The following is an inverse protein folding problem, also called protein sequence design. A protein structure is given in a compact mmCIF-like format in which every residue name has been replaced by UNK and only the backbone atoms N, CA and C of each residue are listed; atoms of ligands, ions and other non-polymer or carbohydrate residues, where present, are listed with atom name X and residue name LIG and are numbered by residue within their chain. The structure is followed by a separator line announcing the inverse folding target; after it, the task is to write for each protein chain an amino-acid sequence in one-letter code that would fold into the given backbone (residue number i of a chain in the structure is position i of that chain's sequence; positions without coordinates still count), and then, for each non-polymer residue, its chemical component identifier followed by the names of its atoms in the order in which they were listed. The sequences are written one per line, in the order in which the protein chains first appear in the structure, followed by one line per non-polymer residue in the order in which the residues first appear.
data_IF_746726197188
#
_entry.id   IF_746726197188
#
_cell.length_a   1.000
_cell.length_b   1.000
_cell.length_c   1.000
_cell.angle_alpha   90.00
_cell.angle_beta   90.00
_cell.angle_gamma   90.00
#
_symmetry.space_group_name_H-M   'P 1'
#
loop_
_entity.id
_entity.type
_entity.pdbx_description
1 polymer ?
#
# COMPACT_ATOMS: atom_id res chain seq x y z
N UNK A 1 -2.05 5.59 -41.60
CA UNK A 1 -3.42 6.05 -40.67
C UNK A 1 -3.26 5.58 -39.12
N UNK A 2 -3.15 6.55 -38.27
CA UNK A 2 -2.87 6.41 -36.57
C UNK A 2 -4.24 5.49 -36.54
N UNK A 3 -3.72 4.57 -35.60
CA UNK A 3 -5.30 3.83 -35.37
C UNK A 3 -6.44 4.79 -34.22
N UNK A 4 -7.64 4.63 -34.56
CA UNK A 4 -8.41 5.19 -34.00
C UNK A 4 -8.74 4.99 -32.64
N UNK A 5 -8.55 5.68 -32.16
CA UNK A 5 -8.38 6.10 -30.70
C UNK A 5 -9.98 5.60 -30.00
N UNK A 6 -10.25 4.65 -29.00
CA UNK A 6 -10.92 4.57 -27.81
C UNK A 6 -10.32 4.04 -26.77
N UNK A 7 -10.46 5.59 -25.99
CA UNK A 7 -10.15 5.48 -24.47
C UNK A 7 -11.19 6.84 -23.82
N UNK A 8 -10.91 6.19 -22.46
CA UNK A 8 -11.86 7.32 -21.71
C UNK A 8 -10.88 8.54 -21.42
N UNK A 9 -11.22 9.84 -21.73
CA UNK A 9 -11.77 11.00 -21.76
C UNK A 9 -11.22 11.60 -20.32
N UNK A 10 -12.13 11.42 -19.77
CA UNK A 10 -12.70 11.64 -18.45
C UNK A 10 -13.33 10.92 -17.37
N UNK A 11 -12.91 11.07 -16.33
CA UNK A 11 -13.61 10.15 -15.02
C UNK A 11 -13.91 11.34 -13.95
N UNK A 12 -14.89 11.61 -13.24
CA UNK A 12 -15.63 12.41 -12.53
C UNK A 12 -16.42 11.97 -11.50
N UNK A 13 -16.06 11.76 -9.78
CA UNK A 13 -15.88 11.54 -8.80
C UNK A 13 -17.01 12.59 -7.84
N UNK A 14 -18.02 11.65 -7.46
CA UNK A 14 -18.82 12.74 -7.14
C UNK A 14 -19.55 11.94 -5.83
N UNK A 15 -19.57 12.24 -4.34
CA UNK A 15 -20.77 11.63 -3.08
C UNK A 15 -21.64 10.38 -4.16
N UNK A 16 -21.54 9.04 -4.09
CA UNK A 16 -22.74 8.29 -4.74
C UNK A 16 -22.02 8.03 -6.25
N UNK A 17 -21.32 8.80 -7.28
CA UNK A 17 -21.62 8.80 -8.29
C UNK A 17 -19.91 9.02 -9.01
N UNK A 18 -20.26 8.14 -9.67
CA UNK A 18 -19.18 8.30 -10.71
C UNK A 18 -19.94 8.33 -11.95
N UNK A 19 -19.50 9.04 -13.29
CA UNK A 19 -19.68 9.48 -13.81
C UNK A 19 -18.18 9.58 -15.11
N UNK A 20 -17.81 8.56 -16.40
CA UNK A 20 -17.03 8.59 -17.18
C UNK A 20 -17.52 8.56 -18.93
N UNK A 21 -16.69 9.54 -19.39
CA UNK A 21 -16.73 9.07 -21.04
C UNK A 21 -15.79 8.77 -21.68
N UNK A 22 -15.56 8.46 -23.30
CA UNK A 22 -14.72 8.04 -23.41
C UNK A 22 -14.66 8.80 -25.13
N UNK A 23 -13.58 8.65 -25.92
CA UNK A 23 -13.75 9.30 -27.74
C UNK A 23 -13.53 8.19 -27.97
N UNK A 24 -15.01 7.68 -28.47
CA UNK A 24 -14.62 7.15 -29.94
C UNK A 24 -15.80 7.55 -30.56
N UNK A 25 -16.44 7.38 -31.76
CA UNK A 25 -17.37 7.78 -33.05
C UNK A 25 -17.80 6.01 -33.56
N UNK A 26 -17.59 4.89 -32.96
CA UNK A 26 -18.44 3.96 -32.82
C UNK A 26 -19.46 3.23 -32.96
N UNK A 27 -19.83 2.65 -33.82
CA UNK A 27 -21.29 2.18 -33.71
C UNK A 27 -22.69 2.03 -32.38
N UNK A 28 -21.75 1.40 -31.64
CA UNK A 28 -22.47 0.45 -30.24
C UNK A 28 -21.43 0.29 -29.20
N UNK A 29 -21.89 1.07 -28.05
CA UNK A 29 -21.11 0.34 -27.01
C UNK A 29 -21.93 -0.84 -25.66
N UNK A 30 -21.26 -1.19 -24.99
CA UNK A 30 -21.98 -1.67 -24.01
C UNK A 30 -20.65 -1.64 -22.97
N UNK A 31 -21.41 -1.28 -21.49
CA UNK A 31 -20.95 -0.78 -20.51
C UNK A 31 -20.81 -2.06 -18.96
N UNK A 32 -20.19 -2.74 -18.72
CA UNK A 32 -20.40 -3.68 -17.47
C UNK A 32 -19.91 -3.38 -16.29
N UNK A 33 -20.61 -3.05 -15.34
CA UNK A 33 -19.89 -3.58 -14.10
C UNK A 33 -19.57 -4.28 -13.09
N UNK A 34 -18.78 -4.72 -12.65
CA UNK A 34 -18.66 -5.90 -12.08
C UNK A 34 -18.66 -7.41 -12.53
N UNK A 35 -18.75 -7.19 -13.86
CA UNK A 35 -19.31 -7.95 -15.20
C UNK A 35 -20.80 -7.95 -15.42
N UNK A 36 -21.71 -7.23 -14.67
CA UNK A 36 -23.06 -6.96 -15.25
C UNK A 36 -23.10 -5.80 -16.29
N UNK A 37 -24.02 -6.10 -17.21
CA UNK A 37 -24.26 -5.10 -18.24
C UNK A 37 -25.55 -4.34 -17.86
N UNK A 38 -25.13 -2.73 -18.25
CA UNK A 38 -25.81 -1.78 -17.29
C UNK A 38 -26.12 -0.46 -18.28
N UNK A 39 -25.13 -0.77 -19.29
CA UNK A 39 -25.82 0.21 -20.77
C UNK A 39 -25.24 -0.67 -21.66
N UNK A 40 -25.98 -0.40 -22.87
CA UNK A 40 -26.04 -0.81 -24.55
C UNK A 40 -26.48 0.40 -25.17
N UNK A 41 -25.78 1.01 -26.21
CA UNK A 41 -25.92 1.72 -27.04
C UNK A 41 -25.14 2.85 -27.81
N UNK A 42 -25.54 3.67 -28.43
CA UNK A 42 -24.34 4.76 -29.00
C UNK A 42 -23.74 5.94 -28.43
N UNK A 43 -24.04 6.00 -26.46
CA UNK A 43 -23.92 6.99 -25.78
C UNK A 43 -22.08 6.86 -25.17
N UNK A 44 -21.81 7.61 -25.19
CA UNK A 44 -20.14 7.77 -25.27
C UNK A 44 -19.71 8.26 -23.85
N UNK A 45 -20.81 7.63 -23.17
CA UNK A 45 -20.62 7.92 -21.52
C UNK A 45 -21.41 7.24 -20.77
N UNK A 46 -21.21 7.50 -19.46
CA UNK A 46 -22.16 6.11 -18.31
C UNK A 46 -21.96 7.11 -17.07
N UNK A 47 -22.94 7.02 -16.06
CA UNK A 47 -22.96 7.01 -14.84
C UNK A 47 -23.53 6.59 -14.16
N UNK A 48 -22.81 6.17 -13.37
CA UNK A 48 -23.18 5.08 -12.03
C UNK A 48 -23.74 5.99 -11.03
N UNK A 49 -24.87 6.22 -10.51
CA UNK A 49 -25.35 6.64 -9.28
C UNK A 49 -25.30 5.88 -8.39
N UNK A 50 -24.77 4.56 -7.74
CA UNK A 50 -25.38 3.53 -6.60
C UNK A 50 -23.51 3.34 -6.41
N UNK A 51 -22.74 4.05 -5.92
CA UNK A 51 -21.05 3.97 -5.37
C UNK A 51 -21.46 4.34 -3.69
N UNK A 52 -20.68 3.41 -3.33
CA UNK A 52 -20.35 3.27 -1.97
C UNK A 52 -19.05 4.39 -1.29
N UNK A 53 -19.11 4.58 -0.63
CA UNK A 53 -18.11 5.71 -0.15
C UNK A 53 -16.36 4.53 0.30
N UNK A 54 -15.64 4.95 -0.55
CA UNK A 54 -14.38 4.19 -0.45
C UNK A 54 -13.96 2.83 -1.21
N UNK A 55 -15.17 2.29 -1.44
CA UNK A 55 -15.71 0.94 -2.55
C UNK A 55 -15.20 0.94 -3.36
N UNK A 56 -14.16 -0.16 -3.98
CA UNK A 56 -13.68 -0.12 -5.06
C UNK A 56 -14.50 -0.92 -5.82
N UNK A 57 -14.22 -0.27 -7.45
CA UNK A 57 -15.36 -1.14 -8.51
C UNK A 57 -14.40 -1.44 -9.71
N UNK A 58 -14.77 -2.13 -10.44
CA UNK A 58 -14.78 -2.63 -11.77
C UNK A 58 -15.74 -2.24 -12.81
N UNK A 59 -15.07 -1.65 -13.97
CA UNK A 59 -16.09 -0.96 -15.09
C UNK A 59 -15.27 -1.83 -16.58
N UNK A 60 -15.64 -2.16 -17.24
CA UNK A 60 -15.80 -3.22 -18.54
C UNK A 60 -16.35 -1.74 -20.04
N UNK A 61 -15.77 -1.19 -20.82
CA UNK A 61 -16.67 -0.53 -21.99
C UNK A 61 -16.02 -1.27 -23.21
N UNK A 62 -17.02 -2.00 -23.37
CA UNK A 62 -16.99 -2.59 -24.98
C UNK A 62 -17.16 -1.94 -26.08
N UNK A 63 -16.77 -1.77 -27.37
CA UNK A 63 -16.46 -0.99 -28.36
C UNK A 63 -16.92 -2.12 -29.39
N UNK A 64 -18.61 -1.89 -29.74
CA UNK A 64 -19.17 -2.65 -30.92
C UNK A 64 -19.09 -2.63 -32.29
N UNK A 65 -19.01 -3.82 -33.16
CA UNK A 65 -18.84 -3.51 -34.71
C UNK A 65 -19.08 -4.30 -35.49
N UNK A 66 -20.43 -4.29 -36.38
CA UNK A 66 -20.58 -5.59 -36.96
C UNK A 66 -20.60 -6.95 -36.15
N UNK A 67 -22.02 -6.20 -35.00
CA UNK A 67 -22.05 -7.70 -34.35
C UNK A 67 -20.98 -7.98 -33.22
N UNK A 68 -19.75 -7.38 -33.21
CA UNK A 68 -18.41 -8.02 -32.74
C UNK A 68 -18.06 -7.13 -31.51
N UNK A 69 -17.66 -7.45 -30.49
CA UNK A 69 -16.57 -7.01 -29.82
C UNK A 69 -15.19 -6.48 -30.57
N UNK A 70 -14.53 -5.80 -30.77
CA UNK A 70 -13.67 -5.12 -31.31
C UNK A 70 -12.35 -4.61 -30.62
N UNK A 71 -13.20 -3.42 -29.05
CA UNK A 71 -11.84 -3.40 -28.67
C UNK A 71 -12.67 -2.72 -26.94
N UNK A 72 -11.89 -3.66 -26.02
CA UNK A 72 -12.14 -3.26 -24.98
C UNK A 72 -11.23 -2.57 -23.83
N UNK A 73 -11.75 -1.74 -22.94
CA UNK A 73 -11.12 -0.63 -22.10
C UNK A 73 -11.70 -1.16 -20.40
N UNK A 74 -10.85 -1.60 -19.98
CA UNK A 74 -10.73 -1.59 -18.38
C UNK A 74 -10.86 -0.64 -17.38
N UNK A 75 -11.27 -0.32 -16.36
CA UNK A 75 -11.58 0.41 -15.46
C UNK A 75 -12.01 -0.14 -14.18
N UNK A 76 -10.58 0.33 -13.10
CA UNK A 76 -10.72 0.23 -11.72
C UNK A 76 -10.95 1.49 -11.00
N UNK A 77 -11.75 1.81 -10.04
CA UNK A 77 -11.56 2.88 -9.13
C UNK A 77 -12.84 3.10 -8.26
N UNK A 78 -12.34 3.79 -6.73
CA UNK A 78 -13.30 3.67 -5.56
C UNK A 78 -14.28 4.72 -5.95
N UNK A 79 -15.16 4.94 -5.34
CA UNK A 79 -16.23 5.91 -4.48
C UNK A 79 -15.58 6.75 -3.68
N UNK A 80 -15.97 8.14 -3.94
CA UNK A 80 -15.28 8.74 -3.34
C UNK A 80 -15.54 9.02 -1.75
N UNK A 81 -14.49 8.97 -0.84
CA UNK A 81 -14.78 9.43 -0.01
C UNK A 81 -14.69 10.43 0.81
N UNK A 82 -15.63 11.23 1.95
CA UNK A 82 -15.23 12.69 2.20
C UNK A 82 -14.88 12.45 3.26
N UNK A 83 -14.78 11.96 4.12
CA UNK A 83 -14.54 11.27 5.19
C UNK A 83 -13.40 10.46 5.24
N UNK A 84 -11.96 11.04 4.78
CA UNK A 84 -10.61 10.93 4.88
C UNK A 84 -10.14 10.49 6.47
N UNK A 85 -9.33 9.77 6.33
CA UNK A 85 -8.64 9.47 7.63
C UNK A 85 -7.71 10.40 7.93
N UNK A 86 -7.57 10.83 9.13
CA UNK A 86 -6.87 11.69 9.68
C UNK A 86 -5.35 11.34 9.61
N UNK A 87 -4.83 10.01 10.17
CA UNK A 87 -4.03 9.35 10.54
C UNK A 87 -3.30 8.63 9.06
N UNK A 88 -4.51 7.99 8.31
CA UNK A 88 -3.62 7.80 7.01
C UNK A 88 -3.98 8.29 5.91
N UNK A 89 -3.17 9.12 5.06
CA UNK A 89 -4.11 10.29 4.03
C UNK A 89 -4.40 9.11 2.96
N UNK A 90 -3.88 8.25 2.73
CA UNK A 90 -3.93 7.07 1.28
C UNK A 90 -5.23 6.21 1.85
N UNK A 91 -5.65 6.16 3.24
CA UNK A 91 -6.72 5.56 3.32
C UNK A 91 -8.22 6.34 2.62
N UNK A 92 -8.55 4.86 1.89
CA UNK A 92 -9.93 5.89 0.59
C UNK A 92 -9.02 7.08 -0.52
N UNK A 93 -7.76 6.62 -0.72
CA UNK A 93 -7.14 7.47 -1.39
C UNK A 93 -8.19 7.57 -3.54
N UNK A 94 -8.36 7.96 -3.40
CA UNK A 94 -9.54 7.39 -4.96
C UNK A 94 -8.59 7.88 -6.24
N UNK A 95 -8.18 6.34 -6.11
CA UNK A 95 -7.02 5.65 -7.46
C UNK A 95 -7.82 5.12 -8.73
N UNK A 96 -8.11 5.41 -9.96
CA UNK A 96 -8.45 5.26 -11.22
C UNK A 96 -6.90 4.50 -12.03
N UNK A 97 -7.56 3.38 -12.27
CA UNK A 97 -6.56 2.82 -13.32
C UNK A 97 -7.52 2.49 -14.93
N UNK A 98 -6.71 2.66 -15.70
CA UNK A 98 -8.06 2.56 -16.97
C UNK A 98 -6.82 1.84 -17.43
N UNK A 99 -7.00 0.52 -17.92
CA UNK A 99 -6.53 -0.60 -19.06
C UNK A 99 -6.87 -0.43 -20.54
N UNK A 100 -6.24 0.08 -21.78
CA UNK A 100 -6.77 -0.13 -22.85
C UNK A 100 -5.46 -0.76 -24.00
N UNK A 101 -5.64 -0.89 -25.00
CA UNK A 101 -5.03 -1.86 -26.45
C UNK A 101 -3.96 -0.29 -26.03
N UNK A 102 -4.40 0.89 -26.06
CA UNK A 102 -3.32 2.05 -26.91
C UNK A 102 -2.66 2.57 -25.54
N UNK A 103 -3.26 2.39 -24.26
CA UNK A 103 -2.60 2.96 -22.74
C UNK A 103 -2.91 2.18 -21.73
N UNK A 104 -2.54 2.79 -20.52
CA UNK A 104 -2.31 2.40 -19.17
C UNK A 104 -2.55 3.73 -18.61
N UNK A 105 -3.86 4.32 -18.23
CA UNK A 105 -3.64 5.65 -17.41
C UNK A 105 -4.00 5.67 -16.13
N UNK A 106 -3.15 6.39 -15.44
CA UNK A 106 -3.07 6.53 -13.78
C UNK A 106 -3.60 7.89 -13.70
N UNK A 107 -4.57 7.80 -12.61
CA UNK A 107 -4.92 8.89 -11.81
C UNK A 107 -5.18 8.76 -10.31
N UNK A 108 -4.36 9.73 -9.69
CA UNK A 108 -4.78 9.88 -8.20
C UNK A 108 -5.06 11.00 -7.52
N UNK A 109 -6.20 10.93 -6.48
CA UNK A 109 -6.08 11.90 -5.66
C UNK A 109 -4.74 12.64 -5.38
N UNK A 110 -5.20 13.87 -5.15
CA UNK A 110 -3.88 15.35 -4.47
C UNK A 110 -4.01 14.74 -3.07
N UNK A 111 -2.16 14.47 -2.75
CA UNK A 111 -2.13 14.28 -1.78
C UNK A 111 -2.37 16.08 -1.23
N UNK A 112 -2.37 16.74 0.01
CA UNK A 112 -2.37 17.81 0.81
C UNK A 112 -0.78 18.66 1.33
N UNK A 113 -0.45 19.20 0.06
CA UNK A 113 0.90 19.38 0.56
C UNK A 113 1.90 19.09 -0.14
N UNK A 114 1.54 18.26 -0.95
CA UNK A 114 2.34 17.41 -1.97
C UNK A 114 2.67 18.74 -3.32
N UNK A 115 3.86 18.95 -3.74
CA UNK A 115 4.20 19.47 -4.89
C UNK A 115 4.67 19.33 -5.84
N UNK A 116 5.24 17.83 -6.12
CA UNK A 116 5.50 16.91 -6.87
C UNK A 116 5.53 15.48 -6.51
N UNK A 117 5.44 14.44 -8.49
CA UNK A 117 5.37 13.36 -7.70
C UNK A 117 6.02 12.66 -9.00
N UNK A 118 7.04 11.53 -8.60
CA UNK A 118 7.97 10.78 -9.18
C UNK A 118 6.83 9.47 -9.69
N UNK A 119 6.94 9.27 -10.92
CA UNK A 119 6.82 7.53 -11.11
C UNK A 119 7.56 6.75 -12.05
N UNK A 120 7.16 5.58 -11.37
CA UNK A 120 8.20 4.46 -11.75
C UNK A 120 7.37 3.70 -12.51
N UNK A 121 8.30 2.79 -13.55
CA UNK A 121 7.57 1.68 -14.21
C UNK A 121 8.31 0.42 -13.87
N UNK A 122 8.55 -0.67 -13.51
CA UNK A 122 8.74 -1.82 -12.97
C UNK A 122 9.82 -1.60 -12.44
N UNK A 123 10.08 -0.20 -11.65
CA UNK A 123 11.61 -0.03 -10.72
C UNK A 123 12.32 1.67 -11.24
N UNK A 124 12.04 1.38 -12.64
CA UNK A 124 12.65 2.75 -13.52
C UNK A 124 11.74 4.04 -12.97
N UNK A 125 12.66 5.13 -12.77
CA UNK A 125 11.63 6.40 -12.76
C UNK A 125 11.84 6.56 -14.01
N UNK A 126 10.51 6.85 -14.71
CA UNK A 126 9.53 7.35 -15.84
C UNK A 126 9.74 8.46 -16.02
N UNK A 127 9.33 9.41 -14.97
CA UNK A 127 8.51 10.83 -15.65
C UNK A 127 8.52 11.25 -13.73
N UNK A 128 8.93 12.51 -13.51
CA UNK A 128 8.35 13.27 -12.54
C UNK A 128 6.97 14.41 -12.95
N UNK A 129 6.26 14.91 -12.04
CA UNK A 129 5.13 15.71 -12.61
C UNK A 129 4.50 16.41 -11.53
N UNK A 130 3.63 17.19 -12.02
CA UNK A 130 2.86 17.95 -10.99
C UNK A 130 1.87 17.42 -10.95
N UNK A 131 1.63 17.45 -11.90
CA UNK A 131 -0.23 16.24 -12.16
C UNK A 131 -0.43 15.37 -11.11
N UNK A 132 -1.74 14.77 -11.10
CA UNK A 132 -2.14 13.63 -10.49
C UNK A 132 -2.67 12.52 -11.24
N UNK A 133 -1.89 12.62 -12.67
CA UNK A 133 -2.21 11.51 -13.59
C UNK A 133 -1.16 11.32 -14.07
N UNK A 134 -0.68 9.85 -15.06
CA UNK A 134 0.92 9.82 -15.43
C UNK A 134 -0.40 8.82 -16.80
N UNK A 135 -0.15 8.89 -18.03
CA UNK A 135 -0.41 8.15 -19.27
C UNK A 135 0.68 7.44 -20.26
N UNK A 136 0.78 6.02 -19.60
CA UNK A 136 1.73 5.36 -20.79
C UNK A 136 1.44 4.55 -21.74
N UNK A 137 2.09 4.74 -22.71
CA UNK A 137 1.60 4.44 -24.04
C UNK A 137 2.56 3.18 -24.37
N UNK A 138 3.14 2.85 -23.50
CA UNK A 138 4.16 1.43 -24.01
C UNK A 138 2.89 0.56 -23.05
N UNK A 139 2.38 -0.61 -23.67
CA UNK A 139 1.79 -1.43 -23.13
C UNK A 139 2.03 -2.57 -23.38
N UNK A 140 2.81 -3.55 -22.96
CA UNK A 140 3.43 -4.75 -23.45
C UNK A 140 2.69 -5.79 -22.57
N UNK A 141 2.54 -6.98 -23.41
CA UNK A 141 1.30 -8.04 -22.87
C UNK A 141 1.90 -8.93 -21.47
N UNK A 142 2.34 -7.82 -20.68
CA UNK A 142 3.26 -8.59 -19.26
C UNK A 142 2.77 -7.67 -18.06
N UNK A 143 3.02 -8.80 -16.91
CA UNK A 143 2.72 -8.03 -15.90
C UNK A 143 3.74 -7.03 -15.75
N UNK A 144 3.06 -6.05 -15.31
CA UNK A 144 3.59 -4.37 -15.44
C UNK A 144 3.57 -3.44 -13.61
N UNK A 145 4.63 -3.38 -12.94
CA UNK A 145 4.38 -2.56 -12.03
C UNK A 145 4.68 -1.27 -11.86
N UNK A 146 3.80 -0.17 -11.25
CA UNK A 146 3.97 1.21 -11.36
C UNK A 146 3.62 1.64 -9.80
N UNK A 147 4.59 2.49 -9.53
CA UNK A 147 4.84 3.38 -8.36
C UNK A 147 4.75 4.51 -8.24
N UNK A 148 3.87 5.25 -7.78
CA UNK A 148 4.31 6.98 -7.86
C UNK A 148 4.37 7.14 -6.23
N UNK A 149 5.84 8.29 -6.25
CA UNK A 149 6.20 8.23 -4.80
C UNK A 149 5.89 9.97 -4.93
N UNK A 150 5.63 10.39 -3.77
CA UNK A 150 5.76 11.64 -2.98
C UNK A 150 6.13 12.10 -1.78
N UNK A 151 6.46 13.08 -1.64
CA UNK A 151 6.88 13.75 -0.16
C UNK A 151 6.10 14.70 0.41
N UNK A 152 5.83 15.51 1.87
CA UNK A 152 5.31 16.65 2.02
C UNK A 152 5.89 16.41 3.94
N UNK A 153 6.19 18.34 3.50
CA UNK A 153 6.37 18.71 4.88
C UNK A 153 5.47 18.06 6.56
N UNK A 154 5.96 16.87 7.85
CA UNK A 154 5.35 16.33 8.20
C UNK A 154 4.48 17.26 9.36
N UNK A 155 3.50 17.30 9.18
CA UNK A 155 2.22 17.98 9.91
C UNK A 155 2.92 18.03 11.44
N UNK A 156 2.68 19.51 11.99
CA UNK A 156 2.41 19.23 13.39
C UNK A 156 1.25 18.69 13.84
N UNK A 157 1.80 17.17 14.68
CA UNK A 157 0.62 16.64 15.09
C UNK A 157 -0.50 17.14 16.03
N UNK A 158 -1.14 17.44 15.52
CA UNK A 158 -2.58 18.16 16.64
C UNK A 158 -2.63 17.19 17.52
N UNK A 159 -2.83 16.14 17.66
CA UNK A 159 -2.79 14.74 18.79
C UNK A 159 -2.81 13.32 18.54
N UNK A 160 -1.25 13.17 18.67
CA UNK A 160 -0.75 11.92 18.36
C UNK A 160 -1.34 10.72 19.56
N UNK A 161 -0.92 9.62 19.03
CA UNK A 161 -1.09 8.35 19.67
C UNK A 161 -0.02 8.00 21.08
N UNK A 162 0.56 9.36 20.82
CA UNK A 162 2.00 9.63 21.52
C UNK A 162 2.70 9.98 22.79
N UNK A 163 1.55 10.61 23.55
CA UNK A 163 1.72 11.28 24.52
C UNK A 163 2.70 10.91 25.46
N UNK A 164 3.53 9.11 25.46
CA UNK A 164 4.81 9.00 25.87
C UNK A 164 5.54 9.45 25.20
N UNK A 165 5.78 9.87 23.86
CA UNK A 165 6.84 10.33 22.53
C UNK A 165 7.48 11.33 22.89
N UNK A 166 6.14 12.32 23.34
CA UNK A 166 7.36 13.96 23.43
C UNK A 166 7.91 14.26 24.77
N UNK A 167 8.14 13.28 25.84
CA UNK A 167 8.90 13.74 27.14
C UNK A 167 10.17 12.64 27.05
N UNK A 168 10.46 12.11 26.08
CA UNK A 168 11.32 11.19 25.76
C UNK A 168 12.43 11.50 25.21
N UNK A 169 11.91 11.68 24.34
CA UNK A 169 12.43 13.04 22.71
C UNK A 169 13.25 13.57 23.13
N UNK A 170 12.90 14.71 24.26
CA UNK A 170 13.21 16.22 24.67
C UNK A 170 14.41 16.09 25.35
N UNK A 171 14.76 14.56 25.91
CA UNK A 171 16.10 14.02 26.81
C UNK A 171 16.75 13.34 25.64
N UNK A 172 16.58 13.08 24.89
CA UNK A 172 17.41 12.64 23.85
C UNK A 172 18.19 13.45 22.73
N UNK A 173 16.87 14.63 22.42
CA UNK A 173 17.55 15.53 21.26
C UNK A 173 18.44 16.57 22.50
N UNK A 174 18.43 16.89 23.61
CA UNK A 174 20.00 17.10 24.05
C UNK A 174 20.91 16.85 24.15
N UNK A 175 21.32 15.48 23.38
CA UNK A 175 22.72 15.18 23.47
C UNK A 175 23.18 15.07 21.76
N UNK A 176 22.58 15.01 20.79
CA UNK A 176 22.71 14.81 19.80
C UNK A 176 22.66 16.18 19.16
N UNK A 177 23.87 16.64 18.42
CA UNK A 177 24.25 18.11 18.08
C UNK A 177 24.11 18.47 16.45
N UNK A 178 24.06 17.35 15.93
CA UNK A 178 23.56 17.27 14.50
C UNK A 178 21.86 16.63 14.39
N UNK A 179 20.84 17.16 15.46
CA UNK A 179 19.58 16.85 15.44
C UNK A 179 19.35 17.60 14.12
N UNK A 180 18.75 17.44 13.02
CA UNK A 180 18.09 18.60 11.79
C UNK A 180 16.85 19.01 12.27
N UNK A 181 17.17 20.70 12.16
CA UNK A 181 16.37 21.52 12.30
C UNK A 181 14.94 21.01 12.45
N UNK A 182 13.99 21.45 13.19
CA UNK A 182 12.50 20.79 12.90
C UNK A 182 11.72 21.12 11.47
N UNK A 183 12.21 21.93 10.86
CA UNK A 183 12.31 22.06 9.22
C UNK A 183 12.30 21.21 8.63
N UNK A 184 13.06 20.43 8.50
CA UNK A 184 13.32 18.76 7.51
C UNK A 184 12.62 17.76 7.75
N UNK A 185 11.92 17.35 8.28
CA UNK A 185 11.50 16.18 8.80
C UNK A 185 9.86 16.15 8.22
N UNK A 186 9.76 15.32 6.69
CA UNK A 186 8.87 14.91 5.52
C UNK A 186 8.53 13.82 5.61
N UNK A 187 7.56 13.68 5.96
CA UNK A 187 6.32 12.29 5.44
C UNK A 187 6.40 11.90 3.93
N UNK A 188 6.40 11.01 3.72
CA UNK A 188 6.16 9.92 2.18
C UNK A 188 5.14 9.29 1.96
N UNK A 189 4.92 9.27 1.33
CA UNK A 189 3.56 8.48 0.56
C UNK A 189 4.13 7.73 -0.55
N UNK A 190 3.89 6.33 -0.47
CA UNK A 190 3.84 4.93 -2.13
C UNK A 190 2.71 4.73 -2.29
N UNK A 191 2.26 5.33 -3.47
CA UNK A 191 0.90 3.83 -4.18
C UNK A 191 1.45 3.30 -5.11
N UNK A 192 1.45 1.77 -5.06
CA UNK A 192 2.03 0.91 -5.50
C UNK A 192 0.46 0.37 -6.58
N UNK A 193 0.96 0.22 -7.74
CA UNK A 193 -0.28 -0.90 -8.79
C UNK A 193 0.55 -1.94 -9.18
N UNK A 194 -0.19 -2.93 -9.43
CA UNK A 194 0.39 -3.68 -10.17
C UNK A 194 -0.99 -4.09 -10.98
N UNK A 195 -0.75 -3.80 -12.47
CA UNK A 195 -1.34 -4.66 -13.64
C UNK A 195 -0.92 -5.84 -14.48
N UNK A 196 -1.83 -6.88 -14.08
CA UNK A 196 -1.97 -8.18 -15.05
C UNK A 196 -1.58 -7.84 -16.46
N UNK A 197 -1.63 -9.05 -17.21
CA UNK A 197 -1.52 -9.12 -18.47
C UNK A 197 -2.46 -8.50 -19.16
N UNK A 198 -2.46 -7.19 -20.19
CA UNK A 198 -3.65 -6.58 -20.95
C UNK A 198 -4.66 -7.74 -21.89
N UNK A 199 -3.74 -8.81 -22.02
CA UNK A 199 -4.32 -9.86 -23.66
C UNK A 199 -5.03 -10.66 -21.85
N UNK A 200 -5.10 -10.97 -20.69
CA UNK A 200 -6.12 -10.86 -20.11
C UNK A 200 -7.31 -10.14 -19.10
N UNK A 201 -6.73 -8.92 -19.22
CA UNK A 201 -7.54 -7.78 -18.85
C UNK A 201 -8.98 -7.38 -19.71
N UNK A 202 -8.14 -7.45 -21.14
CA UNK A 202 -8.80 -6.85 -22.27
C UNK A 202 -9.81 -7.52 -22.82
N UNK A 203 -10.62 -9.15 -22.45
CA UNK A 203 -11.15 -9.77 -22.52
C UNK A 203 -12.48 -9.21 -23.00
N UNK A 204 -13.43 -9.28 -23.87
CA UNK A 204 -14.86 -9.60 -23.43
C UNK A 204 -15.45 -10.07 -22.98
N UNK A 205 -16.78 -9.66 -22.81
CA UNK A 205 -17.52 -10.03 -21.05
C UNK A 205 -18.11 -11.23 -21.80
N UNK A 206 -18.59 -11.58 -22.99
CA UNK A 206 -18.59 -12.92 -23.45
C UNK A 206 -17.26 -14.38 -23.43
N UNK A 207 -16.38 -13.50 -23.57
CA UNK A 207 -14.79 -14.45 -23.30
C UNK A 207 -14.53 -14.74 -21.86
N UNK A 208 -14.89 -13.26 -21.27
CA UNK A 208 -14.61 -13.39 -19.16
C UNK A 208 -14.78 -14.46 -18.78
N UNK A 209 -14.00 -15.36 -17.89
CA UNK A 209 -14.17 -16.26 -17.10
C UNK A 209 -13.85 -16.05 -15.71
N UNK A 210 -14.13 -16.27 -14.98
CA UNK A 210 -14.04 -15.50 -13.23
C UNK A 210 -12.82 -16.71 -13.57
N UNK A 211 -11.67 -16.03 -12.81
CA UNK A 211 -10.62 -16.21 -12.26
C UNK A 211 -11.04 -17.55 -11.24
N UNK A 212 -10.04 -18.47 -11.09
CA UNK A 212 -10.10 -19.56 -10.05
C UNK A 212 -9.87 -19.11 -8.97
N UNK A 213 -11.27 -19.43 -7.75
CA UNK A 213 -11.17 -18.57 -6.45
C UNK A 213 -9.55 -18.87 -5.68
N UNK A 214 -9.17 -17.74 -5.09
CA UNK A 214 -7.67 -17.56 -4.10
C UNK A 214 -8.46 -18.55 -2.74
N UNK A 215 -7.70 -20.01 -2.94
CA UNK A 215 -8.03 -20.63 -1.66
C UNK A 215 -7.39 -20.18 -0.18
N UNK A 216 -6.49 -19.77 -0.08
CA UNK A 216 -6.01 -19.04 0.82
C UNK A 216 -4.78 -18.09 0.45
N UNK A 217 -4.72 -16.72 1.62
CA UNK A 217 -3.89 -15.82 1.66
C UNK A 217 -2.62 -15.46 2.46
N UNK A 218 -1.87 -15.33 2.35
CA UNK A 218 -0.68 -15.30 3.22
C UNK A 218 -0.13 -13.55 3.40
N UNK A 219 -0.20 -12.97 4.35
CA UNK A 219 0.69 -11.96 4.24
C UNK A 219 1.68 -12.18 5.41
N UNK A 220 2.88 -11.34 5.12
CA UNK A 220 4.33 -11.32 6.31
C UNK A 220 4.05 -9.98 6.23
N UNK A 221 4.06 -9.17 7.37
CA UNK A 221 5.12 -8.06 7.73
C UNK A 221 6.27 -8.30 8.61
N UNK A 222 7.26 -8.19 8.73
CA UNK A 222 8.22 -7.96 9.36
C UNK A 222 9.60 -6.68 9.46
N UNK A 223 9.49 -6.11 10.43
CA UNK A 223 10.63 -5.14 10.92
C UNK A 223 12.17 -5.42 11.00
N UNK A 224 12.98 -5.18 10.93
CA UNK A 224 14.65 -5.65 10.81
C UNK A 224 15.10 -4.62 10.95
N UNK A 225 16.93 -4.76 11.46
CA UNK A 225 17.82 -4.32 11.62
C UNK A 225 19.04 -4.37 10.07
N UNK A 226 19.33 -3.94 9.30
CA UNK A 226 20.00 -4.53 8.65
C UNK A 226 21.75 -4.56 8.88
N UNK A 227 21.83 -3.73 10.07
CA UNK A 227 23.14 -3.51 11.02
C UNK A 227 23.48 -5.05 11.53
N UNK A 228 24.49 -5.38 11.75
CA UNK A 228 24.95 -6.29 12.53
C UNK A 228 25.01 -6.19 13.93
N UNK A 229 25.13 -4.73 14.68
CA UNK A 229 25.32 -4.18 15.77
C UNK A 229 25.33 -2.77 15.59
N UNK A 230 24.59 -2.23 16.14
CA UNK A 230 24.40 -0.62 16.66
C UNK A 230 24.45 0.06 17.75
N UNK A 231 25.43 1.37 17.60
CA UNK A 231 25.82 1.68 18.77
C UNK A 231 24.62 1.79 19.52
N UNK A 232 24.63 2.27 20.85
CA UNK A 232 23.54 2.83 21.60
C UNK A 232 24.04 4.28 21.44
N UNK A 233 22.62 5.51 21.14
CA UNK A 233 22.57 6.95 20.94
C UNK A 233 22.93 7.55 22.73
N UNK A 234 22.08 6.67 23.56
CA UNK A 234 22.92 6.89 24.88
C UNK A 234 24.24 6.76 24.86
N UNK A 235 24.88 7.66 25.08
CA UNK A 235 27.12 7.00 25.28
C UNK A 235 27.55 7.37 26.60
N UNK A 236 26.21 7.48 28.03
CA UNK A 236 26.67 6.90 28.85
C UNK A 236 26.05 5.78 29.21
N UNK A 237 25.18 5.21 28.58
CA UNK A 237 24.31 4.20 28.75
C UNK A 237 25.72 2.72 28.93
N UNK A 238 25.51 1.71 30.51
CA UNK A 238 26.30 0.66 30.59
C UNK A 238 25.94 -0.25 29.18
N UNK A 239 24.92 -0.27 28.42
CA UNK A 239 24.77 -1.02 27.27
C UNK A 239 25.41 0.34 26.03
N UNK A 240 26.67 -0.73 25.66
CA UNK A 240 27.29 0.07 24.73
C UNK A 240 26.48 0.32 22.95
N UNK A 241 26.46 -1.27 22.35
CA UNK A 241 25.94 -1.23 22.03
C UNK A 241 24.69 -2.89 21.44
N UNK A 242 24.05 -2.61 20.70
CA UNK A 242 22.80 -3.77 20.57
C UNK A 242 23.25 -4.79 19.64
N UNK A 243 22.33 -5.60 19.32
CA UNK A 243 22.97 -6.94 18.21
C UNK A 243 21.65 -5.89 16.91
N UNK A 244 21.93 -6.52 15.93
CA UNK A 244 20.78 -6.24 14.99
C UNK A 244 20.81 -7.60 14.50
N UNK A 245 20.07 -7.42 12.96
CA UNK A 245 19.69 -8.52 12.35
C UNK A 245 20.89 -9.01 11.29
N UNK A 246 21.26 -7.91 10.92
CA UNK A 246 22.73 -8.44 9.50
C UNK A 246 21.84 -9.11 8.53
N UNK A 247 20.97 -8.91 7.98
CA UNK A 247 20.56 -8.84 6.93
C UNK A 247 19.92 -8.17 5.90
N UNK A 248 19.28 -8.46 4.71
CA UNK A 248 18.99 -7.43 3.64
C UNK A 248 17.21 -8.17 3.94
N UNK A 249 16.47 -7.49 3.13
CA UNK A 249 15.08 -7.68 2.36
C UNK A 249 14.60 -9.01 1.68
N UNK A 250 14.11 -10.25 2.92
CA UNK A 250 14.01 -11.29 2.55
C UNK A 250 12.70 -11.81 3.12
N UNK A 251 11.96 -12.42 2.20
CA UNK A 251 10.49 -12.43 3.42
C UNK A 251 10.80 -13.77 4.18
N UNK A 252 11.78 -14.86 4.26
CA UNK A 252 12.14 -15.69 5.04
C UNK A 252 13.21 -15.70 5.69
N UNK A 253 13.84 -14.16 5.85
CA UNK A 253 14.60 -14.33 6.77
C UNK A 253 14.60 -14.68 8.29
N UNK A 254 15.80 -15.30 9.38
CA UNK A 254 15.28 -15.88 10.51
C UNK A 254 15.26 -14.78 11.25
N UNK A 255 16.29 -13.60 11.43
CA UNK A 255 16.55 -12.57 12.15
C UNK A 255 15.53 -11.33 11.58
N UNK A 256 14.51 -10.68 13.14
CA UNK A 256 13.87 -9.57 12.68
C UNK A 256 13.90 -9.30 13.95
N UNK A 257 13.29 -7.95 14.14
CA UNK A 257 13.09 -7.06 15.40
C UNK A 257 11.27 -7.45 16.29
N UNK A 258 10.54 -7.65 14.69
CA UNK A 258 9.36 -7.80 15.21
C UNK A 258 8.43 -8.40 13.63
N UNK A 259 7.85 -9.73 13.85
CA UNK A 259 7.20 -10.63 12.99
C UNK A 259 5.85 -10.99 12.94
N UNK A 260 4.80 -10.23 11.37
CA UNK A 260 3.58 -10.72 12.10
C UNK A 260 3.09 -11.73 10.76
N UNK A 261 2.35 -13.16 10.93
CA UNK A 261 2.20 -13.83 9.91
C UNK A 261 0.47 -13.72 10.15
N UNK A 262 -0.34 -13.19 8.68
CA UNK A 262 -1.67 -13.17 8.28
C UNK A 262 -1.84 -14.61 7.69
N UNK A 263 -2.93 -15.60 7.95
CA UNK A 263 -3.37 -16.80 6.88
C UNK A 263 -4.63 -16.35 6.96
N UNK A 264 -5.53 -16.19 6.10
CA UNK A 264 -6.53 -15.99 5.67
C UNK A 264 -7.17 -17.12 4.79
N UNK A 265 -7.57 -18.21 5.29
CA UNK A 265 -8.52 -19.31 4.57
C UNK A 265 -9.72 -19.38 4.02
N UNK A 266 -9.96 -19.35 2.34
CA UNK A 266 -11.36 -19.38 1.99
C UNK A 266 -11.67 -20.92 1.88
N UNK A 267 -10.96 -21.24 2.15
CA UNK A 267 -11.58 -22.80 2.27
C UNK A 267 -12.08 -24.01 3.67
N UNK A 268 -12.08 -23.04 4.91
CA UNK A 268 -12.42 -23.39 6.03
C UNK A 268 -13.86 -22.94 6.39
N UNK A 269 -14.45 -23.81 6.40
CA UNK A 269 -16.57 -23.26 7.44
C UNK A 269 -15.98 -22.04 8.36
N UNK A 270 -16.49 -21.09 8.17
CA UNK A 270 -16.11 -19.35 9.06
C UNK A 270 -14.48 -18.82 8.87
N UNK A 271 -14.05 -19.14 7.80
CA UNK A 271 -13.29 -18.35 6.89
C UNK A 271 -12.02 -17.92 8.00
N UNK A 272 -11.20 -18.63 8.60
CA UNK A 272 -10.30 -18.08 9.97
C UNK A 272 -9.03 -17.50 8.98
N UNK A 273 -9.20 -16.04 9.81
CA UNK A 273 -7.91 -15.46 9.74
C UNK A 273 -7.53 -15.75 11.24
N UNK A 274 -5.93 -16.40 10.68
CA UNK A 274 -4.80 -16.64 11.90
C UNK A 274 -3.93 -15.88 11.93
N UNK A 275 -3.81 -15.09 12.92
CA UNK A 275 -2.69 -14.41 13.26
C UNK A 275 -1.60 -15.07 14.20
N UNK A 276 -0.45 -14.89 13.61
CA UNK A 276 1.31 -15.15 14.34
C UNK A 276 1.75 -14.18 14.55
N UNK A 277 2.29 -13.71 15.73
CA UNK A 277 3.42 -12.88 16.31
C UNK A 277 4.34 -13.20 16.78
N UNK A 278 5.64 -12.53 16.87
CA UNK A 278 6.79 -12.75 17.17
C UNK A 278 7.61 -11.62 17.56
N UNK A 279 8.35 -11.66 18.14
CA UNK A 279 9.29 -10.16 18.73
C UNK A 279 10.43 -11.39 19.23
N UNK A 280 11.34 -11.18 18.42
CA UNK A 280 13.37 -11.24 18.39
C UNK A 280 14.05 -10.76 19.33
N UNK A 281 14.50 -11.49 19.56
CA UNK A 281 15.40 -11.21 20.80
C UNK A 281 16.20 -9.82 20.82
N UNK A 282 16.41 -8.95 21.57
CA UNK A 282 17.24 -7.96 21.73
C UNK A 282 18.11 -7.83 22.87
N UNK A 283 19.53 -7.72 22.15
CA UNK A 283 20.98 -8.38 23.60
C UNK A 283 21.63 -6.86 23.56
N UNK A 284 21.66 -6.72 24.26
CA UNK A 284 23.35 -5.66 24.56
C UNK A 284 24.75 -5.99 24.90
N UNK A 285 25.60 -5.31 24.02
CA UNK A 285 26.49 -5.15 24.71
C UNK A 285 27.46 -4.22 25.68
N UNK A 286 28.48 -4.30 26.41
CA UNK A 286 29.11 -3.08 27.01
C UNK A 286 30.29 -2.77 26.31
N UNK A 287 31.07 -2.24 27.03
CA UNK A 287 32.72 -1.60 26.37
C UNK A 287 33.70 -2.92 26.17
N UNK A 288 33.46 -3.82 26.80
CA UNK A 288 34.27 -4.51 26.56
C UNK A 288 33.89 -6.08 25.50
N UNK A 289 32.40 -5.49 25.14
CA UNK A 289 31.89 -6.47 23.81
C UNK A 289 31.47 -7.53 24.41
N UNK A 290 31.14 -7.77 25.65
CA UNK A 290 30.49 -8.67 26.35
C UNK A 290 29.50 -8.47 26.52
N UNK A 291 28.50 -9.77 26.43
CA UNK A 291 27.30 -10.10 26.37
C UNK A 291 26.90 -9.02 28.04
N UNK A 292 25.92 -8.29 27.95
CA UNK A 292 25.17 -7.71 29.59
C UNK A 292 24.12 -7.88 29.74
N UNK A 293 22.90 -7.99 28.73
CA UNK A 293 21.76 -7.94 28.94
C UNK A 293 20.96 -8.69 27.25
N UNK A 294 19.75 -9.26 28.17
CA UNK A 294 18.68 -9.75 27.06
C UNK A 294 17.75 -9.82 27.30
N UNK A 295 16.69 -9.12 26.58
CA UNK A 295 15.01 -9.26 26.35
C UNK A 295 14.38 -9.57 25.54
N UNK A 296 13.45 -9.93 25.58
CA UNK A 296 11.98 -10.12 24.23
C UNK A 296 11.15 -8.99 24.51
N UNK A 297 10.78 -8.63 23.59
CA UNK A 297 9.81 -7.79 23.87
C UNK A 297 8.28 -8.19 24.14
N UNK A 298 7.33 -6.92 24.81
CA UNK A 298 6.49 -7.82 25.03
C UNK A 298 5.38 -7.20 23.39
N UNK A 299 4.24 -8.27 22.99
CA UNK A 299 3.46 -7.83 21.85
C UNK A 299 2.18 -7.83 21.97
N UNK A 300 1.90 -7.41 22.95
CA UNK A 300 0.71 -7.42 23.83
C UNK A 300 -0.14 -6.31 22.84
N UNK A 301 0.37 -5.05 22.24
CA UNK A 301 -0.19 -4.17 21.61
C UNK A 301 0.41 -4.49 19.88
N UNK A 302 0.47 -5.90 19.42
CA UNK A 302 0.58 -6.06 18.43
C UNK A 302 -0.43 -7.10 17.84
N UNK A 303 -1.39 -6.40 17.55
CA UNK A 303 -2.94 -7.19 17.64
C UNK A 303 -3.34 -6.83 15.91
N UNK A 304 -4.23 -7.49 15.53
CA UNK A 304 -5.53 -7.88 14.41
C UNK A 304 -6.65 -8.18 14.48
N UNK A 305 -7.54 -6.90 14.09
CA UNK A 305 -9.00 -6.78 14.13
C UNK A 305 -9.44 -7.09 12.55
N UNK A 306 -10.88 -8.63 12.76
CA UNK A 306 -11.35 -8.67 11.89
C UNK A 306 -12.39 -7.71 11.04
N UNK A 307 -12.29 -7.24 9.73
CA UNK A 307 -13.12 -5.79 9.55
C UNK A 307 -14.94 -7.13 8.34
N UNK A 308 -15.94 -6.27 8.05
CA UNK A 308 -16.62 -6.53 7.50
C UNK A 308 -16.48 -7.60 6.28
N UNK A 309 -16.87 -8.94 6.38
CA UNK A 309 -16.89 -9.92 5.64
C UNK A 309 -18.36 -10.01 4.53
N UNK A 310 -18.42 -10.35 3.38
CA UNK A 310 -19.24 -10.64 2.60
C UNK A 310 -18.89 -12.08 2.14
N UNK A 311 -18.18 -12.55 2.18
CA UNK A 311 -17.78 -14.33 1.52
C UNK A 311 -17.14 -13.84 0.38
N UNK A 312 -17.08 -12.73 -0.92
CA UNK A 312 -16.20 -12.32 -1.61
C UNK A 312 -15.14 -11.67 -1.21
N UNK A 313 -15.02 -10.86 -0.28
CA UNK A 313 -13.89 -10.18 0.37
C UNK A 313 -13.67 -10.47 1.63
N UNK A 314 -12.50 -10.37 2.41
CA UNK A 314 -12.09 -10.01 3.73
C UNK A 314 -11.26 -9.15 4.38
N UNK A 315 -11.93 -8.57 5.00
CA UNK A 315 -10.75 -7.26 5.71
C UNK A 315 -10.22 -7.48 6.84
N UNK A 316 -9.21 -6.60 7.23
CA UNK A 316 -8.50 -7.05 8.82
C UNK A 316 -7.71 -5.46 9.09
N UNK A 317 -7.83 -5.18 10.24
CA UNK A 317 -6.53 -3.90 10.59
C UNK A 317 -5.82 -4.47 11.56
N UNK A 318 -4.87 -4.25 11.27
CA UNK A 318 -3.36 -5.17 12.00
C UNK A 318 -2.71 -3.68 12.77
N UNK A 319 -3.04 -3.71 14.02
CA UNK A 319 -1.90 -2.25 14.63
C UNK A 319 -0.47 -3.13 15.27
N UNK A 320 0.60 -2.87 15.34
CA UNK A 320 1.67 -2.71 15.86
C UNK A 320 1.91 -1.89 16.91
N UNK A 321 2.39 -1.77 18.06
CA UNK A 321 3.55 -0.75 18.90
C UNK A 321 4.45 -1.49 20.06
N UNK A 322 5.43 -1.78 19.33
CA UNK A 322 6.43 -2.64 20.50
C UNK A 322 7.81 -1.96 20.25
N UNK A 323 8.08 -2.09 21.81
CA UNK A 323 8.91 -1.26 22.68
C UNK A 323 10.25 -1.87 22.56
N UNK A 324 11.52 -1.32 23.29
CA UNK A 324 12.40 -2.03 23.84
C UNK A 324 12.43 -2.61 24.81
N UNK A 325 12.96 -4.03 25.03
CA UNK A 325 12.82 -4.69 26.32
C UNK A 325 13.57 -4.42 27.35
N UNK A 326 14.91 -3.70 26.73
CA UNK A 326 15.81 -3.89 27.83
C UNK A 326 16.48 -2.09 27.70
N UNK A 327 15.83 -1.52 27.25
CA UNK A 327 16.28 0.51 27.76
C UNK A 327 15.13 0.74 26.88
N UNK A 328 14.66 1.98 27.78
CA UNK A 328 13.67 2.97 27.50
C UNK A 328 14.33 3.64 26.08
N UNK A 329 12.96 3.04 25.09
CA UNK A 329 13.61 3.92 23.94
C UNK A 329 12.23 3.50 23.07
N UNK A 330 11.61 5.02 21.91
CA UNK A 330 10.37 4.54 21.43
C UNK A 330 10.06 3.31 20.51
N UNK A 331 8.94 3.15 20.74
CA UNK A 331 8.30 1.96 20.09
C UNK A 331 8.46 1.75 18.83
N UNK A 332 8.18 0.70 17.84
CA UNK A 332 8.37 0.62 16.65
C UNK A 332 6.75 0.69 16.10
N UNK A 333 6.16 1.57 15.72
CA UNK A 333 4.88 1.77 15.31
C UNK A 333 4.68 1.71 13.98
N UNK A 334 3.43 0.71 13.32
CA UNK A 334 2.67 0.68 12.04
C UNK A 334 1.28 0.40 12.44
N UNK A 335 0.62 0.31 11.56
CA UNK A 335 -1.15 0.07 10.96
C UNK A 335 -1.01 -0.30 9.47
N UNK A 336 -2.14 -1.49 9.44
CA UNK A 336 -2.24 -2.11 8.10
C UNK A 336 -3.54 -2.49 8.14
N UNK A 337 -4.39 -1.60 7.02
CA UNK A 337 -5.72 -1.97 6.73
C UNK A 337 -5.64 -2.69 5.11
N UNK A 338 -5.57 -4.25 5.28
CA UNK A 338 -5.74 -4.68 4.25
C UNK A 338 -7.42 -5.64 3.91
N UNK A 339 -7.57 -5.37 2.31
CA UNK A 339 -8.93 -5.92 1.57
C UNK A 339 -8.14 -6.94 0.73
N UNK A 340 -8.26 -8.36 0.97
CA UNK A 340 -8.06 -9.30 0.12
C UNK A 340 -9.25 -10.12 -0.35
N UNK A 341 -9.47 -9.76 -1.69
CA UNK A 341 -10.64 -10.79 -2.11
C UNK A 341 -10.34 -12.46 -3.01
N UNK A 342 -11.83 -12.97 -2.84
CA UNK A 342 -11.50 -14.16 -3.50
C UNK A 342 -11.01 -14.69 -4.99
N UNK A 343 -11.19 -13.22 -5.54
CA UNK A 343 -11.15 -13.76 -7.23
C UNK A 343 -9.83 -12.77 -7.19
N UNK A 344 -8.99 -13.02 -6.42
CA UNK A 344 -7.48 -12.76 -6.56
C UNK A 344 -6.78 -11.17 -6.33
N UNK A 345 -7.63 -10.21 -6.12
CA UNK A 345 -6.85 -9.03 -5.91
C UNK A 345 -7.34 -8.66 -4.90
N UNK A 346 -6.40 -7.46 -4.39
CA UNK A 346 -5.87 -7.13 -3.14
C UNK A 346 -6.00 -5.67 -3.55
N UNK A 347 -6.40 -4.65 -2.04
CA UNK A 347 -6.35 -3.52 -1.71
C UNK A 347 -5.52 -3.53 -0.09
N UNK A 348 -4.05 -3.14 0.02
CA UNK A 348 -3.66 -2.80 1.18
C UNK A 348 -3.06 -1.33 1.57
N UNK A 349 -3.25 -0.50 2.55
CA UNK A 349 -3.09 0.40 3.02
C UNK A 349 -2.03 0.38 4.23
N UNK A 350 -0.98 1.01 4.51
CA UNK A 350 -0.44 1.24 5.72
C UNK A 350 0.28 2.60 5.42
N UNK A 351 1.07 2.27 7.07
CA UNK A 351 1.56 3.76 7.75
C UNK A 351 2.93 3.19 8.73
N UNK A 352 3.79 3.48 8.75
CA UNK A 352 4.62 3.25 9.83
C UNK A 352 5.75 4.04 10.09
N UNK A 353 6.31 4.27 11.39
CA UNK A 353 7.66 4.80 11.51
C UNK A 353 8.80 5.16 10.38
N UNK A 354 9.91 5.73 10.57
CA UNK A 354 10.94 5.80 9.59
C UNK A 354 11.32 4.83 9.96
N UNK A 355 11.72 3.90 11.28
CA UNK A 355 12.92 3.45 11.18
C UNK A 355 12.28 2.38 12.26
N UNK A 356 12.49 0.51 11.80
CA UNK A 356 13.81 0.61 10.99
C UNK A 356 13.57 -0.07 10.07
N UNK A 357 13.72 -1.12 9.46
CA UNK A 357 13.70 -1.18 8.25
C UNK A 357 12.42 -2.17 8.28
N UNK A 358 11.05 -1.98 7.18
CA UNK A 358 10.33 -2.44 7.26
C UNK A 358 9.62 -3.21 6.16
N UNK A 359 9.37 -4.40 5.93
CA UNK A 359 8.92 -5.33 4.40
C UNK A 359 7.43 -6.10 4.87
N UNK A 360 6.98 -6.16 3.93
CA UNK A 360 5.31 -6.36 3.69
C UNK A 360 5.13 -7.50 2.36
N UNK A 361 4.86 -8.49 2.39
CA UNK A 361 4.99 -9.30 1.81
C UNK A 361 3.52 -9.99 1.32
N UNK A 362 2.48 -10.50 0.31
CA UNK A 362 2.07 -11.26 -0.15
C UNK A 362 1.91 -12.56 -0.87
N UNK A 363 1.25 -13.65 -0.38
CA UNK A 363 1.33 -15.08 -1.62
C UNK A 363 -0.13 -15.01 -1.74
N UNK A 364 -0.68 -15.37 -2.23
CA UNK A 364 -2.08 -16.07 -2.68
C UNK A 364 -1.88 -17.74 -3.55
N UNK A 365 -0.86 -18.17 -3.22
CA UNK A 365 -0.69 -19.69 -4.08
C UNK A 365 0.48 -19.78 -4.77
N UNK A 366 1.16 -18.91 -5.01
CA UNK A 366 2.50 -18.64 -6.27
C UNK A 366 3.62 -18.29 -5.63
N UNK A 367 3.85 -18.15 -4.23
CA UNK A 367 5.04 -17.35 -3.62
C UNK A 367 4.70 -15.89 -2.84
N UNK A 368 5.87 -15.94 -2.25
CA UNK A 368 6.13 -14.65 -2.01
C UNK A 368 5.91 -13.19 -2.62
N UNK A 369 5.13 -12.30 -2.99
CA UNK A 369 5.41 -10.59 -3.73
C UNK A 369 5.71 -9.96 -2.83
N UNK A 370 6.61 -8.87 -2.91
CA UNK A 370 7.01 -7.46 -2.23
C UNK A 370 5.87 -6.83 -2.55
N UNK A 371 4.81 -6.27 -1.48
CA UNK A 371 3.55 -5.20 -1.48
C UNK A 371 4.23 -3.68 -1.13
N UNK A 372 5.25 -3.71 0.22
CA UNK A 372 5.81 -2.75 0.20
C UNK A 372 7.23 -3.54 0.99
N UNK A 373 7.79 -2.38 0.84
CA UNK A 373 9.91 -2.27 1.34
C UNK A 373 9.96 -1.11 2.07
N UNK A 374 10.33 -0.65 3.11
CA UNK A 374 11.17 0.68 3.86
C UNK A 374 11.99 0.41 3.86
N UNK A 375 13.55 1.18 3.41
CA UNK A 375 14.60 0.83 4.18
C UNK A 375 14.52 2.17 5.73
N UNK A 376 15.42 1.55 6.59
CA UNK A 376 15.66 2.20 8.23
C UNK A 376 16.26 4.06 7.21
N UNK A 377 15.93 4.95 7.87
CA UNK A 377 16.40 6.36 7.92
C UNK A 377 17.04 6.51 9.11
N UNK A 378 17.56 5.44 10.03
CA UNK A 378 18.22 5.58 10.80
C UNK A 378 17.32 5.89 12.68
N UNK A 379 18.02 5.26 13.45
CA UNK A 379 17.34 5.22 14.95
C UNK A 379 17.40 7.07 15.35
N UNK A 380 18.14 7.63 15.33
CA UNK A 380 17.41 9.40 14.70
C UNK A 380 16.19 9.81 14.47
N UNK A 381 15.74 9.10 13.48
CA UNK A 381 14.04 9.22 13.32
C UNK A 381 13.04 8.50 14.29
N UNK A 382 13.91 8.48 15.35
CA UNK A 382 12.39 7.46 16.23
C UNK A 382 11.96 8.67 17.09
N UNK A 383 12.67 9.81 16.92
CA UNK A 383 12.66 10.89 18.29
C UNK A 383 11.88 12.13 17.59
N UNK A 384 11.15 12.89 18.60
CA UNK A 384 10.41 13.70 18.80
C UNK A 384 9.53 14.34 17.51
N UNK A 385 9.72 14.14 16.15
CA UNK A 385 8.77 14.83 15.06
C UNK A 385 8.65 13.18 14.32
N UNK A 386 7.36 12.99 14.33
CA UNK A 386 6.72 11.92 13.71
C UNK A 386 6.67 12.66 12.13
N UNK A 387 7.24 11.96 11.48
CA UNK A 387 7.00 11.89 9.95
C UNK A 387 6.92 10.21 9.79
N UNK A 388 5.50 9.65 9.30
CA UNK A 388 5.55 8.56 9.02
C UNK A 388 5.90 8.22 7.65
N UNK A 389 5.97 7.22 7.12
CA UNK A 389 5.68 6.64 5.33
C UNK A 389 4.47 5.60 5.36
N UNK A 390 3.81 6.58 4.69
CA UNK A 390 2.26 5.83 4.03
C UNK A 390 2.55 5.32 3.09
N UNK A 391 2.01 4.21 2.45
CA UNK A 391 1.93 3.35 1.33
C UNK A 391 0.50 2.44 1.26
N UNK A 392 0.63 2.59 0.03
CA UNK A 392 -0.75 1.32 -0.74
C UNK A 392 -0.27 1.21 -1.74
N UNK A 393 -0.53 -0.76 -1.57
CA UNK A 393 -0.32 -1.45 -2.57
C UNK A 393 -2.08 -2.28 -3.56
N UNK A 394 -1.77 -1.92 -4.61
CA UNK A 394 -3.35 -2.81 -5.29
C UNK A 394 -2.69 -3.65 -6.07
N UNK A 395 -3.48 -4.30 -7.09
CA UNK A 395 -3.16 -5.23 -8.09
C UNK A 395 -4.51 -4.85 -9.14
N UNK A 396 -4.98 -4.99 -10.42
CA UNK A 396 -5.74 -5.03 -11.15
C UNK A 396 -5.46 -6.34 -12.15
N UNK A 397 -6.01 -7.40 -12.19
CA UNK A 397 -5.88 -8.48 -12.95
C UNK A 397 -6.95 -9.14 -13.57
#
# INVERSE_FOLDING_TARGET
MEPEKFEIRSVTHRPGVITFEWDDTGDEYRVYKEGELRQEGPVCDFTDDYVKDGKMYHYSVERIRNNRTEDVIMMQTSGLNQKKDAHNPLRYLVFTTIVAKSQVALSWERIPEAETYSVFKNGDLVTETKDCSYIDRDVPDERTFYMIRTTRPARKAEEPMSAGKSILGRIAGKFNPDSSTEEDVTEEFWITKVIGQPSKLLLPAEEWREPDPVGSWRMRYTTFLEEKFINNPNVLSPNRTFKGDGRYFDPEGESFRTRGDVTLSYKDPGYPLVFRKEAGKTVAYGLSGRKREEGTASIDDFTIEPLEHDGREFGFELKHSVGNPITPAPTIDYEVHAILRRHGTFHVTGYHDQAPHHEVYLDKGDGWVPIHRAASKGLAHMSEVIAYQHWVASNFE
#
